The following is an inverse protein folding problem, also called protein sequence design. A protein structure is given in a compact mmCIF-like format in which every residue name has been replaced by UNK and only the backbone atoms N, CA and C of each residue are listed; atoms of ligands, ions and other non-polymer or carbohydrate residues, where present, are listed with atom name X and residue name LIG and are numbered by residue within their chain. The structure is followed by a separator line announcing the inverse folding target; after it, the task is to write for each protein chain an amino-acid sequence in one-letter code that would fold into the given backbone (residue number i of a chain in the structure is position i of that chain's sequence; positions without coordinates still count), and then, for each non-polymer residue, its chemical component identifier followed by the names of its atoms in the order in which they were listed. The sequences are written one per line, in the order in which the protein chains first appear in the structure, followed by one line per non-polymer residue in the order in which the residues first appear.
data_IF_823991735499
#
_entry.id   IF_823991735499
#
_cell.length_a   1.000
_cell.length_b   1.000
_cell.length_c   1.000
_cell.angle_alpha   90.00
_cell.angle_beta   90.00
_cell.angle_gamma   90.00
#
_symmetry.space_group_name_H-M   'P 1'
#
loop_
_entity.id
_entity.type
_entity.pdbx_description
1 polymer ?
#
# COMPACT_ATOMS: atom_id res chain seq x y z
N UNK A 1 -3.82 -24.14 -16.54
CA UNK A 1 -3.60 -23.71 -14.97
C UNK A 1 -4.61 -22.65 -15.18
N UNK A 2 -4.42 -21.55 -15.62
CA UNK A 2 -5.45 -20.08 -15.52
C UNK A 2 -6.62 -20.42 -16.06
N UNK A 3 -5.61 -20.80 -17.66
CA UNK A 3 -7.04 -20.92 -18.55
C UNK A 3 -7.97 -22.33 -18.09
N UNK A 4 -8.04 -23.29 -17.61
CA UNK A 4 -8.75 -24.35 -17.08
C UNK A 4 -9.45 -23.50 -15.70
N UNK A 5 -9.08 -22.77 -15.10
CA UNK A 5 -10.15 -21.87 -14.11
C UNK A 5 -10.99 -21.00 -15.18
N UNK A 6 -10.95 -20.14 -16.22
CA UNK A 6 -11.22 -19.25 -16.88
C UNK A 6 -12.36 -20.19 -17.68
N UNK A 7 -12.40 -21.15 -17.63
CA UNK A 7 -13.26 -22.34 -18.94
C UNK A 7 -14.35 -22.94 -17.43
N UNK A 8 -14.33 -22.65 -16.38
CA UNK A 8 -15.81 -23.15 -15.86
C UNK A 8 -16.69 -22.19 -15.60
N UNK A 9 -18.03 -22.42 -15.02
CA UNK A 9 -18.64 -21.43 -14.90
C UNK A 9 -18.25 -20.47 -13.96
N UNK A 10 -18.98 -19.59 -13.92
CA UNK A 10 -19.21 -18.28 -12.75
C UNK A 10 -20.24 -19.36 -11.73
N UNK A 11 -19.36 -19.75 -10.83
CA UNK A 11 -20.21 -20.21 -9.61
C UNK A 11 -21.15 -19.07 -8.38
N UNK A 12 -21.69 -19.24 -7.99
CA UNK A 12 -22.84 -17.79 -7.25
C UNK A 12 -21.94 -17.90 -6.13
N UNK A 13 -21.31 -17.03 -5.05
CA UNK A 13 -20.43 -16.91 -4.29
C UNK A 13 -22.27 -17.56 -3.38
N UNK A 14 -23.09 -16.65 -3.28
CA UNK A 14 -24.48 -17.27 -1.96
C UNK A 14 -25.03 -18.65 -2.33
N UNK A 15 -24.74 -19.08 -3.27
CA UNK A 15 -24.99 -21.11 -3.05
C UNK A 15 -24.17 -21.79 -1.79
N UNK A 16 -25.67 -22.18 -1.61
CA UNK A 16 -24.75 -23.45 -0.19
C UNK A 16 -23.41 -23.93 -0.49
N UNK A 17 -22.69 -23.93 0.18
CA UNK A 17 -20.99 -24.74 0.07
C UNK A 17 -21.24 -26.13 0.60
N UNK A 18 -22.07 -26.80 1.00
CA UNK A 18 -22.12 -28.07 1.93
C UNK A 18 -22.04 -28.87 0.76
N UNK A 19 -22.48 -29.25 -0.39
CA UNK A 19 -22.76 -29.91 -1.54
C UNK A 19 -20.99 -30.09 -2.18
N UNK A 20 -19.99 -28.90 -1.83
CA UNK A 20 -18.87 -28.80 -2.56
C UNK A 20 -17.80 -29.85 -1.21
N UNK A 21 -16.98 -30.61 -2.47
CA UNK A 21 -16.13 -31.10 -1.75
C UNK A 21 -14.79 -30.45 -1.59
N UNK A 22 -14.18 -30.39 -0.37
CA UNK A 22 -13.07 -29.70 0.11
C UNK A 22 -11.93 -29.87 -1.02
N UNK A 23 -11.34 -28.79 -1.46
CA UNK A 23 -10.47 -28.99 -2.71
C UNK A 23 -10.88 -29.37 -3.90
N UNK A 24 -12.02 -29.30 -4.03
CA UNK A 24 -12.68 -29.13 -5.37
C UNK A 24 -12.21 -27.96 -6.39
N UNK A 25 -12.22 -28.06 -7.44
CA UNK A 25 -12.15 -26.80 -8.55
C UNK A 25 -13.13 -25.77 -8.34
N UNK A 26 -14.70 -26.59 -8.05
CA UNK A 26 -16.14 -25.54 -7.72
C UNK A 26 -15.95 -24.84 -6.49
N UNK A 27 -15.23 -25.65 -5.55
CA UNK A 27 -15.10 -24.37 -4.04
C UNK A 27 -14.21 -23.25 -4.04
N UNK A 28 -12.83 -24.07 -5.08
CA UNK A 28 -11.93 -23.09 -5.43
C UNK A 28 -12.94 -21.42 -5.76
N UNK A 29 -13.36 -22.10 -7.10
CA UNK A 29 -14.47 -20.97 -7.94
C UNK A 29 -15.15 -20.06 -7.42
N UNK A 30 -15.83 -20.92 -6.68
CA UNK A 30 -17.02 -20.47 -5.29
C UNK A 30 -16.27 -19.55 -4.48
N UNK A 31 -15.19 -19.98 -4.12
CA UNK A 31 -14.00 -19.21 -2.66
C UNK A 31 -13.84 -17.77 -3.73
N UNK A 32 -13.49 -18.17 -4.60
CA UNK A 32 -12.53 -16.91 -5.45
C UNK A 32 -14.11 -16.00 -5.99
N UNK A 33 -15.14 -16.02 -6.22
CA UNK A 33 -15.96 -14.98 -7.04
C UNK A 33 -16.06 -14.45 -5.87
N UNK A 34 -16.48 -14.56 -4.26
CA UNK A 34 -17.09 -14.58 -3.17
C UNK A 34 -15.62 -13.34 -2.53
N UNK A 35 -14.51 -13.65 -2.51
CA UNK A 35 -13.36 -13.16 -1.97
C UNK A 35 -13.43 -12.08 -3.01
N UNK A 36 -13.82 -12.26 -4.56
CA UNK A 36 -13.80 -10.83 -5.07
C UNK A 36 -14.89 -9.98 -5.36
N UNK A 37 -15.89 -10.19 -5.25
CA UNK A 37 -17.24 -9.21 -4.46
C UNK A 37 -17.29 -9.14 -2.93
N UNK A 38 -16.77 -9.29 -2.33
CA UNK A 38 -16.21 -9.24 -0.65
C UNK A 38 -15.41 -7.83 -0.99
N UNK A 39 -14.18 -7.61 -1.78
CA UNK A 39 -13.62 -6.82 -2.24
C UNK A 39 -13.73 -5.81 -3.16
N UNK A 40 -15.22 -5.86 -3.98
CA UNK A 40 -15.48 -4.78 -5.19
C UNK A 40 -16.67 -4.37 -4.19
N UNK A 41 -16.62 -4.94 -2.64
CA UNK A 41 -17.63 -3.89 -1.98
C UNK A 41 -17.49 -2.75 -1.45
N UNK A 42 -15.68 -2.98 -0.92
CA UNK A 42 -14.98 -2.06 -0.76
C UNK A 42 -14.40 -0.92 -1.11
N UNK A 43 -14.56 0.46 -0.87
CA UNK A 43 -14.36 1.68 -1.15
C UNK A 43 -12.51 1.44 -2.21
N UNK A 44 -11.73 0.65 -1.18
CA UNK A 44 -10.52 0.78 -1.66
C UNK A 44 -10.44 -0.72 -2.33
N UNK A 45 -11.65 -1.46 -2.79
CA UNK A 45 -11.00 -2.77 -3.22
C UNK A 45 -9.97 -3.42 -2.83
N UNK A 46 -9.32 -3.54 -1.75
CA UNK A 46 -8.59 -4.05 -0.93
C UNK A 46 -9.21 -4.25 0.16
N UNK A 47 -8.61 -5.31 1.55
CA UNK A 47 -8.97 -5.92 2.79
C UNK A 47 -7.32 -6.51 3.42
N UNK A 48 -7.45 -6.43 4.86
CA UNK A 48 -6.29 -6.97 5.61
C UNK A 48 -6.70 -8.91 5.21
N UNK A 49 -5.90 -9.80 4.98
CA UNK A 49 -6.23 -11.17 5.48
C UNK A 49 -6.42 -11.74 6.91
N UNK A 50 -5.85 -10.54 8.10
CA UNK A 50 -6.55 -11.31 9.31
C UNK A 50 -8.09 -10.76 9.23
N UNK A 51 -8.76 -9.44 8.44
CA UNK A 51 -10.07 -9.13 8.97
C UNK A 51 -10.74 -10.47 7.88
N UNK A 52 -10.15 -11.11 6.97
CA UNK A 52 -10.99 -11.64 6.13
C UNK A 52 -10.69 -12.79 6.92
N UNK A 53 -9.79 -13.09 7.64
CA UNK A 53 -9.54 -14.39 8.93
C UNK A 53 -10.86 -14.41 9.47
N UNK A 54 -11.35 -13.20 10.13
CA UNK A 54 -12.25 -13.16 11.24
C UNK A 54 -13.74 -14.16 10.71
N UNK A 55 -13.98 -13.79 8.82
CA UNK A 55 -15.40 -14.30 8.33
C UNK A 55 -14.94 -15.82 7.87
N UNK A 56 -13.87 -16.45 8.52
CA UNK A 56 -13.78 -17.75 7.99
C UNK A 56 -15.15 -18.79 8.22
N UNK A 57 -15.65 -18.80 9.14
CA UNK A 57 -17.28 -19.70 9.57
C UNK A 57 -17.25 -19.64 8.79
N UNK A 58 -18.05 -18.11 8.79
CA UNK A 58 -19.24 -17.91 8.41
C UNK A 58 -19.36 -17.74 6.54
N UNK A 59 -18.37 -17.57 6.17
CA UNK A 59 -18.05 -17.62 4.80
C UNK A 59 -17.32 -18.67 4.10
N UNK A 60 -17.07 -19.89 4.85
CA UNK A 60 -17.05 -20.91 4.50
C UNK A 60 -15.20 -21.41 4.02
N UNK A 61 -14.52 -19.79 3.97
CA UNK A 61 -13.55 -19.86 3.68
C UNK A 61 -12.06 -20.65 3.84
N UNK A 62 -11.31 -21.25 3.07
CA UNK A 62 -10.41 -22.14 3.44
C UNK A 62 -9.15 -21.57 4.74
N UNK A 63 -8.71 -22.79 5.27
CA UNK A 63 -8.42 -22.60 6.77
C UNK A 63 -6.70 -21.08 6.67
N UNK A 64 -6.22 -22.15 5.29
CA UNK A 64 -5.12 -21.49 4.74
C UNK A 64 -5.32 -20.12 3.65
N UNK A 65 -5.92 -19.29 3.73
CA UNK A 65 -6.53 -18.36 2.77
C UNK A 65 -5.34 -17.51 2.40
N UNK A 66 -3.96 -17.30 3.31
CA UNK A 66 -3.19 -16.47 2.80
C UNK A 66 -2.73 -17.31 1.49
N UNK A 67 -2.44 -18.64 1.25
CA UNK A 67 -1.83 -19.67 0.63
C UNK A 67 -3.09 -19.71 -0.98
N UNK A 68 -4.27 -19.86 -0.47
CA UNK A 68 -4.68 -20.08 -1.41
C UNK A 68 -5.33 -18.26 -2.44
N UNK A 69 -4.94 -17.27 -2.08
CA UNK A 69 -5.17 -16.09 -2.39
C UNK A 69 -4.03 -15.79 -3.55
N UNK A 70 -2.62 -16.64 -3.07
CA UNK A 70 -1.15 -16.83 -3.82
C UNK A 70 -1.28 -17.59 -4.97
N UNK A 71 -2.52 -18.54 -4.84
CA UNK A 71 -2.47 -19.19 -6.35
C UNK A 71 -3.46 -18.70 -7.23
N UNK A 72 -3.82 -17.49 -7.08
CA UNK A 72 -4.69 -16.65 -8.59
C UNK A 72 -4.12 -15.44 -8.48
N UNK A 73 -2.77 -15.02 -8.68
CA UNK A 73 -2.11 -14.02 -9.22
C UNK A 73 -2.29 -13.36 -9.81
N UNK A 74 -3.71 -13.44 -10.76
CA UNK A 74 -3.82 -13.01 -12.15
C UNK A 74 -5.30 -11.80 -11.83
N UNK A 75 -5.90 -12.43 -10.62
CA UNK A 75 -6.93 -11.95 -9.93
C UNK A 75 -6.78 -10.96 -8.83
N UNK A 76 -6.00 -11.59 -7.75
CA UNK A 76 -5.87 -11.37 -6.44
C UNK A 76 -3.82 -10.63 -6.54
N UNK A 77 -3.93 -9.47 -6.09
CA UNK A 77 -2.52 -9.58 -5.31
C UNK A 77 -2.38 -9.18 -3.98
N UNK A 78 -1.16 -9.65 -3.70
CA UNK A 78 -1.31 -9.47 -2.10
C UNK A 78 -0.01 -8.80 -1.63
N UNK A 79 -0.01 -7.76 -0.84
CA UNK A 79 0.72 -7.00 -0.35
C UNK A 79 1.42 -7.52 0.84
N UNK A 80 2.45 -7.42 1.71
CA UNK A 80 2.79 -7.34 2.95
C UNK A 80 3.70 -6.58 3.24
N UNK A 81 2.92 -5.78 3.84
CA UNK A 81 3.78 -4.65 4.04
C UNK A 81 3.48 -4.40 6.04
N UNK A 82 4.47 -4.33 6.58
CA UNK A 82 4.81 -4.64 7.78
C UNK A 82 4.44 -5.94 8.69
N UNK A 83 5.00 -6.48 7.81
CA UNK A 83 4.12 -8.08 8.51
C UNK A 83 1.88 -8.01 8.20
N UNK A 84 1.46 -7.00 8.03
CA UNK A 84 0.54 -6.82 7.49
C UNK A 84 0.03 -7.08 6.21
N UNK A 85 -0.69 -8.51 5.89
CA UNK A 85 -0.93 -9.07 4.88
C UNK A 85 -2.46 -8.58 4.22
N UNK A 86 -2.21 -7.84 3.21
CA UNK A 86 -3.43 -7.37 2.59
C UNK A 86 -3.66 -7.59 0.88
N UNK A 87 -5.10 -7.88 0.44
CA UNK A 87 -5.56 -8.28 -0.45
C UNK A 87 -5.81 -7.55 -1.30
N UNK A 88 -5.48 -6.99 -2.65
CA UNK A 88 -6.15 -5.97 -3.25
C UNK A 88 -6.19 -6.38 -4.62
N UNK A 89 -7.56 -6.26 -4.82
CA UNK A 89 -8.40 -6.99 -6.31
C UNK A 89 -8.00 -5.97 -7.42
N UNK A 90 -7.24 -7.19 -8.50
CA UNK A 90 -6.54 -6.27 -9.25
C UNK A 90 -6.52 -5.49 -10.62
N UNK A 91 -8.39 -5.97 -10.46
CA UNK A 91 -9.44 -5.59 -11.73
C UNK A 91 -9.68 -3.98 -11.14
N UNK A 92 -9.35 -4.04 -10.08
CA UNK A 92 -9.76 -2.86 -9.02
C UNK A 92 -8.97 -1.61 -9.42
N UNK A 93 -7.65 -1.89 -9.80
CA UNK A 93 -6.52 -1.17 -10.24
C UNK A 93 -5.83 -1.06 -11.36
N UNK A 94 -5.18 0.57 -11.81
CA UNK A 94 -4.44 0.51 -12.93
C UNK A 94 -3.14 1.06 -12.45
N UNK A 95 -1.81 0.07 -12.01
CA UNK A 95 -0.92 0.33 -11.82
C UNK A 95 -1.25 0.74 -10.03
N UNK A 96 -0.72 2.05 -9.66
CA UNK A 96 -1.03 2.86 -7.97
C UNK A 96 -2.35 2.85 -8.21
N UNK A 97 -3.43 3.14 -9.01
CA UNK A 97 -4.38 3.95 -8.86
C UNK A 97 -5.49 3.44 -9.02
N UNK A 98 -6.48 3.47 -8.26
CA UNK A 98 -7.48 2.68 -7.68
C UNK A 98 -8.66 3.41 -9.49
N UNK A 99 -9.14 2.44 -10.22
CA UNK A 99 -10.08 2.47 -11.26
C UNK A 99 -11.38 3.21 -11.11
N UNK A 100 -11.51 2.76 -10.19
CA UNK A 100 -13.31 3.74 -10.08
C UNK A 100 -13.10 4.35 -8.65
N UNK A 101 -13.01 5.76 -8.14
CA UNK A 101 -12.67 6.09 -6.93
C UNK A 101 -14.20 6.47 -6.24
N UNK A 102 -14.55 6.03 -5.53
CA UNK A 102 -15.69 6.95 -4.55
C UNK A 102 -15.55 8.61 -4.43
N UNK A 103 -16.69 9.11 -4.49
CA UNK A 103 -16.59 10.44 -3.96
C UNK A 103 -15.71 10.53 -2.31
N UNK A 104 -16.50 9.42 -1.87
CA UNK A 104 -15.69 9.33 -0.33
C UNK A 104 -14.08 9.23 -0.43
N UNK A 105 -13.82 8.33 -1.08
CA UNK A 105 -11.88 8.46 -1.60
C UNK A 105 -11.29 9.53 -2.00
N UNK A 106 -12.01 10.47 -2.72
CA UNK A 106 -11.55 11.59 -3.09
C UNK A 106 -11.55 12.59 -2.54
N UNK A 107 -12.26 12.66 -1.32
CA UNK A 107 -12.90 13.72 -0.27
C UNK A 107 -11.23 13.16 0.84
N UNK A 108 -11.29 12.09 1.08
CA UNK A 108 -10.39 11.46 2.32
C UNK A 108 -8.95 11.90 1.76
N UNK A 109 -8.69 11.73 0.22
CA UNK A 109 -7.46 11.97 -0.44
C UNK A 109 -6.94 13.46 -0.37
N UNK A 110 -8.30 14.08 -0.76
CA UNK A 110 -7.84 15.32 -0.35
C UNK A 110 -7.37 16.44 0.64
N UNK A 111 -8.19 15.71 1.29
CA UNK A 111 -7.93 16.21 3.16
C UNK A 111 -6.49 15.71 3.75
N UNK A 112 -6.08 14.72 3.54
CA UNK A 112 -4.84 13.59 3.07
C UNK A 112 -3.88 15.18 2.58
N UNK A 113 -3.63 15.37 1.72
CA UNK A 113 -3.13 16.15 1.11
C UNK A 113 -3.22 17.50 1.68
N UNK A 114 -4.17 18.35 2.11
CA UNK A 114 -4.35 19.65 2.66
C UNK A 114 -3.62 19.14 4.19
N UNK A 115 -3.89 18.57 5.06
CA UNK A 115 -3.23 17.66 5.99
C UNK A 115 -1.70 17.71 6.05
N UNK A 116 -1.35 17.84 5.23
CA UNK A 116 0.32 17.05 4.98
C UNK A 116 1.03 18.80 4.30
N UNK A 117 0.10 19.24 3.87
CA UNK A 117 0.89 20.91 3.33
C UNK A 117 0.94 21.54 5.14
N UNK A 118 -0.20 21.52 5.34
CA UNK A 118 -0.31 22.37 7.00
C UNK A 118 0.84 21.95 7.96
N UNK A 119 1.32 20.61 7.96
CA UNK A 119 2.86 19.91 8.52
C UNK A 119 3.88 20.60 7.52
N UNK A 120 3.55 20.66 6.92
CA UNK A 120 4.93 21.39 5.93
C UNK A 120 5.24 22.68 6.12
N UNK A 121 4.51 23.67 6.08
CA UNK A 121 4.30 24.62 6.32
C UNK A 121 4.66 24.78 7.88
N UNK A 122 4.41 24.06 8.54
CA UNK A 122 4.24 24.62 10.13
C UNK A 122 5.82 23.46 10.43
N UNK A 123 6.64 22.66 9.61
CA UNK A 123 7.54 22.81 9.85
C UNK A 123 8.31 23.46 9.35
N UNK A 124 8.32 24.19 7.85
CA UNK A 124 9.07 25.55 7.37
C UNK A 124 9.21 26.58 8.30
N UNK A 125 7.69 27.05 8.73
CA UNK A 125 7.67 28.01 10.22
C UNK A 125 9.04 27.49 11.11
N UNK A 126 8.98 26.71 11.26
CA UNK A 126 9.81 25.98 12.93
C UNK A 126 11.36 26.22 12.55
N UNK A 127 11.58 25.73 11.06
CA UNK A 127 12.75 25.92 10.44
C UNK A 127 13.26 27.30 10.41
N UNK A 128 12.54 28.27 9.95
CA UNK A 128 13.12 29.41 9.87
C UNK A 128 13.38 30.37 11.26
N UNK A 129 12.46 29.98 12.07
CA UNK A 129 12.77 30.80 13.94
C UNK A 129 13.87 30.14 14.46
N UNK A 130 14.01 28.85 14.20
CA UNK A 130 15.35 27.89 14.71
C UNK A 130 16.87 28.41 13.60
N UNK A 131 16.70 28.99 12.58
CA UNK A 131 17.37 29.72 12.16
C UNK A 131 18.13 30.67 12.49
N UNK A 132 16.87 31.87 12.72
CA UNK A 132 17.11 33.05 13.52
C UNK A 132 17.51 33.87 14.47
N UNK A 133 17.01 32.26 15.48
CA UNK A 133 18.07 31.54 16.75
C UNK A 133 19.17 31.41 16.90
N UNK A 134 19.79 30.67 15.21
CA UNK A 134 21.28 30.24 15.48
C UNK A 134 21.85 31.35 14.86
N UNK A 135 21.19 32.75 13.95
CA UNK A 135 22.07 33.72 13.59
C UNK A 135 22.02 34.78 14.91
N UNK A 136 20.72 34.81 16.01
CA UNK A 136 21.16 35.55 16.76
C UNK A 136 21.82 35.04 17.99
N UNK A 137 22.47 33.85 18.00
CA UNK A 137 23.42 33.75 18.57
C UNK A 137 24.56 33.45 18.37
N UNK A 138 24.53 34.15 16.98
CA UNK A 138 26.55 34.03 16.41
C UNK A 138 26.86 32.63 15.92
N UNK A 139 26.15 31.88 15.37
CA UNK A 139 26.48 30.62 14.60
C UNK A 139 26.22 31.01 13.08
N UNK A 140 27.48 30.79 12.44
CA UNK A 140 27.89 31.21 10.86
C UNK A 140 27.32 29.95 10.64
N UNK A 141 26.28 30.14 9.52
CA UNK A 141 26.02 29.20 8.32
C UNK A 141 26.71 29.14 7.03
N UNK A 142 27.43 28.11 6.84
CA UNK A 142 28.22 27.93 5.97
C UNK A 142 27.23 28.18 4.36
N UNK A 143 27.48 29.27 3.13
CA UNK A 143 26.07 29.46 2.05
C UNK A 143 27.28 28.76 1.09
N UNK A 144 26.24 27.67 0.48
CA UNK A 144 26.71 26.85 -0.73
C UNK A 144 27.10 27.25 -1.71
N UNK A 145 28.08 27.73 -2.31
CA UNK A 145 28.04 28.08 -3.80
C UNK A 145 28.29 27.14 -4.77
N UNK A 146 27.66 27.56 -5.97
CA UNK A 146 27.35 26.04 -7.04
C UNK A 146 28.67 26.30 -7.73
N UNK A 147 28.89 24.88 -7.72
CA UNK A 147 29.84 24.28 -9.13
C UNK A 147 29.27 23.22 -9.72
N UNK A 148 29.40 23.56 -11.36
CA UNK A 148 29.27 22.49 -12.04
C UNK A 148 29.80 21.72 -12.46
N UNK A 149 28.85 20.41 -12.62
CA UNK A 149 29.36 19.31 -13.67
C UNK A 149 28.80 18.22 -13.65
N UNK A 150 28.02 17.57 -14.65
CA UNK A 150 28.21 16.46 -15.44
C UNK A 150 27.79 15.05 -14.57
N UNK A 151 26.88 14.43 -15.15
CA UNK A 151 26.42 12.64 -15.21
C UNK A 151 26.65 11.67 -14.46
N UNK A 152 25.38 11.22 -14.06
CA UNK A 152 25.43 9.75 -13.71
C UNK A 152 24.37 9.25 -14.09
N UNK A 153 24.66 8.36 -14.62
CA UNK A 153 24.01 6.95 -15.33
C UNK A 153 23.31 6.66 -13.99
N UNK A 154 21.70 5.88 -14.56
CA UNK A 154 20.96 5.05 -13.99
C UNK A 154 21.82 3.64 -13.78
N UNK A 155 21.29 3.27 -12.22
CA UNK A 155 21.21 1.64 -12.34
C UNK A 155 20.23 1.50 -11.16
N UNK A 156 18.81 1.23 -11.11
CA UNK A 156 18.03 0.62 -10.20
C UNK A 156 18.55 -0.89 -9.61
N UNK A 157 18.74 -0.64 -8.37
CA UNK A 157 18.60 -1.66 -7.17
C UNK A 157 18.07 -1.68 -5.77
N UNK A 158 16.53 -1.16 -5.60
CA UNK A 158 16.42 -1.27 -4.07
C UNK A 158 15.74 -2.82 -3.88
N UNK A 159 16.80 -3.05 -3.03
CA UNK A 159 16.28 -3.94 -1.70
C UNK A 159 16.42 -3.63 -0.54
N UNK A 160 16.01 -3.48 -0.10
CA UNK A 160 15.24 -3.82 1.54
C UNK A 160 16.74 -3.20 2.67
N UNK A 161 16.20 -2.55 3.18
CA UNK A 161 16.30 -1.83 4.85
C UNK A 161 15.86 -0.65 5.37
N UNK A 162 14.37 -0.76 5.49
CA UNK A 162 14.09 0.95 6.03
C UNK A 162 12.87 0.74 7.09
N UNK A 163 12.35 -0.41 7.52
CA UNK A 163 11.33 -0.36 8.59
C UNK A 163 11.78 -0.25 10.01
N UNK A 164 12.78 0.17 10.48
CA UNK A 164 13.31 0.25 11.90
C UNK A 164 13.40 2.00 11.98
N UNK A 165 13.68 2.53 11.18
CA UNK A 165 14.24 4.01 11.32
C UNK A 165 13.30 5.59 11.51
N UNK A 166 11.95 4.76 11.23
CA UNK A 166 11.11 6.07 11.33
C UNK A 166 10.70 6.35 12.88
N UNK A 167 11.13 5.38 13.85
CA UNK A 167 10.76 5.67 15.56
C UNK A 167 12.09 6.29 16.07
N UNK A 168 13.49 5.93 15.54
CA UNK A 168 14.48 6.78 15.87
C UNK A 168 14.68 8.11 15.29
N UNK A 169 15.02 8.92 16.51
CA UNK A 169 15.09 10.34 16.43
C UNK A 169 16.11 10.95 15.24
N UNK A 170 17.40 9.81 15.19
CA UNK A 170 18.36 9.94 14.60
C UNK A 170 18.33 9.73 13.06
N UNK A 171 17.77 9.01 12.37
CA UNK A 171 17.17 8.11 11.51
C UNK A 171 16.16 9.00 11.20
N UNK A 172 15.10 9.31 11.56
CA UNK A 172 14.07 10.58 11.58
C UNK A 172 15.34 11.68 10.85
N UNK A 173 15.90 12.42 11.51
CA UNK A 173 16.89 13.63 11.29
C UNK A 173 17.58 12.97 9.92
N UNK A 174 17.95 11.82 9.65
CA UNK A 174 18.78 11.36 7.89
C UNK A 174 17.53 11.56 7.20
N UNK A 175 16.64 10.44 7.40
CA UNK A 175 15.46 10.57 6.58
C UNK A 175 15.25 12.14 5.89
N UNK A 176 14.66 12.85 7.26
CA UNK A 176 14.24 14.31 6.32
C UNK A 176 15.72 14.85 5.96
N UNK A 177 16.60 14.75 5.92
CA UNK A 177 18.12 15.24 5.25
C UNK A 177 18.51 14.91 4.21
N UNK A 178 17.75 13.41 4.06
CA UNK A 178 17.24 12.90 2.71
C UNK A 178 16.81 13.38 1.88
N UNK A 179 15.65 13.60 2.46
CA UNK A 179 13.99 14.49 1.35
C UNK A 179 14.17 15.63 1.11
N UNK A 180 15.32 16.52 2.22
CA UNK A 180 14.72 17.74 1.63
C UNK A 180 16.24 18.62 1.92
N UNK A 181 17.56 18.14 1.83
CA UNK A 181 18.63 18.53 1.69
C UNK A 181 19.26 17.60 0.15
N UNK A 182 18.66 16.87 -0.32
CA UNK A 182 19.01 16.67 -1.95
C UNK A 182 18.18 17.54 -3.06
N UNK A 183 19.11 18.89 -3.41
CA UNK A 183 19.09 19.30 -4.50
C UNK A 183 20.56 19.28 -4.68
N UNK A 184 20.40 18.45 -5.94
CA UNK A 184 21.69 18.17 -7.18
C UNK A 184 23.18 19.04 -6.66
#
# INVERSE_FOLDING_TARGET
RFNEFNSMPYISPYVDPSGLFEGSKEKEKRTVALVHELLSLTLWKKMSIVKLGHFKRELALPEKLNVFLLHHPGIFYVSNKYKSYTVLLRDGYRGSELVQRDSLVIVKDKVGELMQEGLHEYNQRRRLLNLEKRKKKGIIVPKLEKRKDKNAEMSEEEDQVSRVGLFDPEERKRFYKILFDEDP
#
